data_IF_970464505461
#
_entry.id   IF_970464505461
#
_cell.length_a   1.000
_cell.length_b   1.000
_cell.length_c   1.000
_cell.angle_alpha   90.00
_cell.angle_beta   90.00
_cell.angle_gamma   90.00
#
_symmetry.space_group_name_H-M   'P 1'
#
loop_
_entity.id
_entity.type
_entity.pdbx_description
1 polymer ?
#
# COMPACT_ATOMS: atom_id res chain seq x y z
N UNK A 1 4.22 -5.50 -0.43
CA UNK A 1 2.48 -5.42 -1.21
C UNK A 1 2.38 -4.93 -2.50
N UNK A 2 1.65 -5.65 -3.28
CA UNK A 2 1.02 -5.30 -4.33
C UNK A 2 -0.65 -4.83 -4.55
N UNK A 3 -0.74 -4.17 -5.35
CA UNK A 3 -1.82 -3.65 -5.97
C UNK A 3 -2.26 -3.81 -6.81
N UNK A 4 -3.27 -4.67 -7.59
CA UNK A 4 -4.06 -4.25 -8.80
C UNK A 4 -5.37 -3.82 -9.33
N UNK A 5 -5.38 -2.97 -10.20
CA UNK A 5 -6.94 -2.59 -10.59
C UNK A 5 -7.21 -3.51 -11.32
N UNK A 6 -8.66 -3.24 -10.46
CA UNK A 6 -9.96 -3.87 -11.05
C UNK A 6 -11.13 -2.98 -11.99
N UNK A 7 -10.85 -1.95 -12.00
CA UNK A 7 -11.61 -1.27 -12.34
C UNK A 7 -11.13 0.23 -12.01
N UNK A 8 -12.00 1.66 -12.27
CA UNK A 8 -11.61 2.95 -11.97
C UNK A 8 -11.67 3.14 -10.27
N UNK A 9 -12.43 2.35 -9.76
CA UNK A 9 -12.81 2.71 -8.35
C UNK A 9 -12.56 1.57 -7.31
N UNK A 10 -12.02 0.33 -7.98
CA UNK A 10 -11.91 -0.46 -6.94
C UNK A 10 -10.49 -1.02 -7.53
N UNK A 11 -9.66 -1.63 -5.95
CA UNK A 11 -8.13 -2.37 -6.46
C UNK A 11 -8.35 -3.26 -5.69
N UNK A 12 -7.45 -4.54 -5.77
CA UNK A 12 -7.08 -5.51 -5.45
C UNK A 12 -5.77 -5.68 -4.66
N UNK A 13 -5.20 -5.58 -3.05
CA UNK A 13 -4.43 -5.00 -2.34
C UNK A 13 -4.20 -6.50 -2.04
N UNK A 14 -2.46 -7.35 -1.89
CA UNK A 14 -1.88 -8.24 -1.73
C UNK A 14 -1.11 -7.79 -0.70
N UNK A 15 -0.84 -8.26 0.57
CA UNK A 15 0.14 -8.54 1.50
C UNK A 15 0.84 -9.41 1.48
N UNK A 16 1.97 -10.37 1.63
CA UNK A 16 3.27 -11.27 1.70
C UNK A 16 3.79 -10.85 2.68
N UNK A 17 3.31 -11.85 4.07
CA UNK A 17 5.00 -11.51 5.30
C UNK A 17 5.99 -12.46 5.13
N UNK A 18 7.48 -12.21 4.91
CA UNK A 18 8.24 -13.36 4.73
C UNK A 18 9.42 -12.85 5.97
N UNK A 19 9.44 -13.96 6.92
CA UNK A 19 10.17 -14.17 7.60
C UNK A 19 11.31 -15.65 7.91
N UNK A 20 12.34 -14.62 8.39
CA UNK A 20 13.70 -16.21 8.07
C UNK A 20 14.12 -16.17 9.84
N UNK A 21 13.24 -17.15 10.68
CA UNK A 21 13.96 -17.54 11.85
C UNK A 21 14.11 -18.80 11.75
N UNK A 22 15.20 -19.38 12.59
CA UNK A 22 15.92 -20.61 12.08
C UNK A 22 14.93 -21.86 12.45
N UNK A 23 13.80 -21.55 13.22
CA UNK A 23 12.95 -22.46 13.29
C UNK A 23 11.48 -22.24 12.33
N UNK A 24 11.83 -22.98 11.49
CA UNK A 24 9.93 -22.87 10.33
C UNK A 24 8.63 -22.52 11.35
N UNK A 25 8.79 -23.37 12.61
CA UNK A 25 7.42 -23.18 12.98
C UNK A 25 6.88 -22.15 14.24
N UNK A 26 8.46 -21.13 14.47
CA UNK A 26 8.57 -19.79 15.18
C UNK A 26 8.41 -18.72 13.67
N UNK A 27 8.78 -19.04 12.82
CA UNK A 27 8.48 -17.94 11.60
C UNK A 27 7.11 -17.88 11.08
N UNK A 28 6.43 -19.69 11.06
CA UNK A 28 5.39 -19.33 11.02
C UNK A 28 4.00 -18.86 12.02
N UNK A 29 4.36 -18.96 13.13
CA UNK A 29 3.67 -18.25 14.41
C UNK A 29 4.34 -16.95 14.10
N UNK A 30 4.95 -16.14 14.13
CA UNK A 30 5.38 -15.11 14.09
C UNK A 30 4.49 -14.12 12.85
N UNK A 31 4.73 -14.82 11.46
CA UNK A 31 3.79 -14.29 10.37
C UNK A 31 2.35 -14.57 10.04
N UNK A 32 1.94 -15.58 11.00
CA UNK A 32 0.53 -15.54 11.40
C UNK A 32 0.52 -14.16 12.59
N UNK A 33 1.55 -13.95 13.54
CA UNK A 33 0.67 -13.24 14.47
C UNK A 33 1.11 -11.88 13.83
N UNK A 34 2.05 -11.22 12.75
CA UNK A 34 2.01 -10.19 11.85
C UNK A 34 0.93 -9.80 11.14
N UNK A 35 0.59 -10.74 10.31
CA UNK A 35 -0.82 -11.06 9.69
C UNK A 35 -1.81 -10.24 10.42
N UNK A 36 -2.15 -10.99 11.55
CA UNK A 36 -3.20 -10.82 12.42
C UNK A 36 -3.38 -9.62 13.00
N UNK A 37 -2.26 -8.54 13.44
CA UNK A 37 -1.93 -7.72 13.85
C UNK A 37 -1.91 -6.99 12.28
N UNK A 38 -1.32 -6.59 11.58
CA UNK A 38 -1.21 -6.01 10.74
C UNK A 38 -3.11 -5.84 9.74
N UNK A 39 -3.70 -6.78 9.68
CA UNK A 39 -5.35 -6.99 9.20
C UNK A 39 -6.46 -6.29 10.11
N UNK A 40 -5.89 -6.76 11.67
CA UNK A 40 -6.78 -5.64 12.57
C UNK A 40 -6.88 -4.85 13.33
N UNK A 41 -5.31 -4.20 13.04
CA UNK A 41 -5.25 -2.93 13.95
C UNK A 41 -4.12 -1.88 13.05
N UNK A 42 -3.72 -2.52 11.64
CA UNK A 42 -3.26 -1.35 10.87
C UNK A 42 -3.73 -1.03 10.02
N UNK A 43 -4.06 -1.60 9.16
CA UNK A 43 -4.83 -1.98 7.69
C UNK A 43 -6.02 -0.81 7.86
N UNK A 44 -6.84 -1.32 8.99
CA UNK A 44 -8.05 -0.49 9.12
C UNK A 44 -8.57 0.88 9.64
N UNK A 45 -7.29 1.71 9.92
CA UNK A 45 -6.92 2.99 10.08
C UNK A 45 -6.34 3.15 8.48
N UNK A 46 -5.49 2.54 7.65
CA UNK A 46 -5.28 3.14 6.73
C UNK A 46 -6.34 3.24 5.57
N UNK A 47 -6.99 1.96 5.53
CA UNK A 47 -8.34 2.14 4.88
C UNK A 47 -9.72 2.85 5.21
N UNK A 48 -9.59 3.73 6.59
CA UNK A 48 -10.88 4.94 6.54
C UNK A 48 -9.82 6.08 6.32
N UNK A 49 -8.74 5.89 6.04
CA UNK A 49 -7.75 7.45 5.53
C UNK A 49 -7.96 7.43 4.14
N UNK A 50 -7.75 6.68 3.44
CA UNK A 50 -7.86 6.22 1.84
C UNK A 50 -9.59 6.11 1.64
N UNK A 51 -10.53 5.82 2.45
CA UNK A 51 -11.80 6.13 1.71
C UNK A 51 -12.63 7.81 2.06
N UNK A 52 -12.10 7.86 2.97
CA UNK A 52 -12.53 9.31 3.46
C UNK A 52 -11.12 10.50 2.84
N UNK A 53 -10.88 10.09 1.80
CA UNK A 53 -9.70 11.31 1.31
C UNK A 53 -10.30 11.50 0.08
N UNK A 54 -10.23 13.10 -0.14
CA UNK A 54 -10.39 13.90 -0.96
C UNK A 54 -9.25 14.65 -1.76
N UNK A 55 -8.73 14.45 -3.39
CA UNK A 55 -9.72 13.58 -3.80
C UNK A 55 -9.24 12.43 -4.25
N UNK A 56 -10.33 11.12 -4.35
CA UNK A 56 -10.21 10.66 -4.51
C UNK A 56 -9.39 9.61 -5.84
N UNK A 57 -8.86 10.37 -6.61
CA UNK A 57 -7.95 10.51 -7.12
C UNK A 57 -6.59 10.69 -7.13
N UNK A 58 -5.32 10.18 -7.43
CA UNK A 58 -4.00 10.45 -7.51
C UNK A 58 -3.86 11.09 -8.06
N UNK A 59 -2.66 11.92 -8.67
CA UNK A 59 -1.61 12.05 -9.62
C UNK A 59 -0.71 13.63 -9.45
N UNK A 60 0.16 13.93 -10.08
CA UNK A 60 0.74 14.98 -10.22
C UNK A 60 0.45 16.18 -10.05
N UNK A 61 -1.00 16.24 -10.75
CA UNK A 61 -1.69 17.49 -11.43
C UNK A 61 -3.29 17.49 -10.37
N UNK A 62 -3.14 16.41 -9.53
CA UNK A 62 -4.73 16.25 -8.54
C UNK A 62 -4.44 16.95 -7.09
N UNK A 63 -2.99 16.35 -6.76
CA UNK A 63 -2.76 16.60 -5.01
C UNK A 63 -2.16 17.68 -5.20
N UNK A 64 -2.01 18.70 -3.78
CA UNK A 64 -1.14 19.44 -3.55
C UNK A 64 -0.15 18.58 -2.31
N UNK A 65 1.51 18.74 -2.66
CA UNK A 65 1.99 18.45 -2.08
C UNK A 65 3.20 19.12 -1.24
N UNK A 66 3.11 18.14 -0.20
CA UNK A 66 4.19 19.08 0.94
C UNK A 66 5.44 18.33 0.97
N UNK A 67 6.71 18.87 1.74
CA UNK A 67 7.73 18.07 1.62
C UNK A 67 7.93 16.88 2.03
N UNK A 68 7.09 16.34 2.80
CA UNK A 68 7.09 14.75 3.08
C UNK A 68 6.40 14.28 2.00
N UNK A 69 5.94 14.49 0.68
CA UNK A 69 5.22 13.96 -0.13
C UNK A 69 6.59 13.33 -1.39
N UNK A 70 7.67 14.12 -1.08
CA UNK A 70 8.48 13.85 -1.79
C UNK A 70 8.67 12.22 -2.28
N UNK A 71 8.34 11.01 -1.73
CA UNK A 71 8.57 9.54 -2.20
C UNK A 71 7.45 9.67 -3.40
N UNK A 72 6.75 9.98 -2.67
CA UNK A 72 5.15 9.79 -3.72
C UNK A 72 5.35 10.27 -4.89
N UNK A 73 6.05 11.60 -4.72
CA UNK A 73 5.79 12.36 -6.20
C UNK A 73 6.67 11.65 -7.09
N UNK A 74 8.02 11.31 -6.46
CA UNK A 74 9.03 10.38 -7.58
C UNK A 74 8.36 9.03 -7.74
N UNK A 75 7.67 8.62 -7.07
CA UNK A 75 6.94 7.47 -7.74
C UNK A 75 5.70 7.81 -8.84
N UNK A 76 4.65 8.86 -8.84
CA UNK A 76 4.09 9.53 -9.71
C UNK A 76 4.62 9.27 -11.04
N UNK A 77 6.07 9.80 -10.89
CA UNK A 77 7.24 10.62 -12.07
C UNK A 77 7.48 9.68 -12.91
N UNK A 78 7.87 8.19 -12.53
CA UNK A 78 8.20 6.98 -12.76
C UNK A 78 7.50 5.99 -13.34
N UNK A 79 6.13 5.83 -12.11
CA UNK A 79 5.25 5.33 -13.14
C UNK A 79 4.33 6.27 -14.36
N UNK A 80 4.41 7.51 -14.42
CA UNK A 80 3.79 7.88 -15.46
C UNK A 80 4.89 7.58 -16.85
N UNK A 81 6.41 7.41 -16.45
CA UNK A 81 7.33 7.24 -17.19
C UNK A 81 6.80 5.50 -17.99
N UNK A 82 6.63 5.19 -17.53
CA UNK A 82 6.21 3.56 -17.30
C UNK A 82 5.13 3.36 -18.52
N UNK A 83 3.97 4.33 -18.12
CA UNK A 83 2.64 3.76 -19.08
C UNK A 83 2.57 4.89 -20.29
N UNK A 84 4.00 5.94 -20.37
CA UNK A 84 3.79 6.79 -21.72
C UNK A 84 5.10 6.28 -22.28
N UNK A 85 5.57 5.09 -22.23
CA UNK A 85 6.38 3.94 -23.04
C UNK A 85 5.76 2.96 -23.71
#
# INVERSE_FOLDING_TARGET
MNATLIDTNNTWAYARYYSSFASPWISRLISKLAVWFEFNLVQPDDYKILISSQPHSSGLKVNNYVRADKAIVIWHKMYERQINC
#
